data_IF_807818483157
#
_entry.id   IF_807818483157
#
_cell.length_a   1.000
_cell.length_b   1.000
_cell.length_c   1.000
_cell.angle_alpha   90.00
_cell.angle_beta   90.00
_cell.angle_gamma   90.00
#
_symmetry.space_group_name_H-M   'P 1'
#
loop_
_entity.id
_entity.type
_entity.pdbx_description
1 polymer ?
#
# COMPACT_ATOMS: atom_id res chain seq x y z
N UNK A 1 1.36 -11.79 -10.19
CA UNK A 1 2.34 -12.39 -9.21
C UNK A 1 2.01 -11.51 -7.70
N UNK A 2 1.34 -12.20 -7.04
CA UNK A 2 1.30 -11.72 -5.34
C UNK A 2 2.71 -11.72 -5.05
N UNK A 3 3.07 -10.36 -4.20
CA UNK A 3 4.24 -10.03 -3.16
C UNK A 3 3.76 -10.01 -1.84
N UNK A 4 3.99 -11.06 -1.14
CA UNK A 4 4.20 -11.22 0.28
C UNK A 4 5.10 -10.24 0.63
N UNK A 5 5.25 -8.94 1.42
CA UNK A 5 6.51 -8.34 1.75
C UNK A 5 6.66 -8.42 3.43
N UNK A 6 7.12 -8.87 3.69
CA UNK A 6 7.79 -9.00 5.30
C UNK A 6 8.35 -8.20 5.40
N UNK A 7 8.27 -6.99 6.70
CA UNK A 7 9.10 -5.90 6.74
C UNK A 7 10.48 -6.40 7.59
N UNK A 8 11.44 -5.88 6.60
CA UNK A 8 12.64 -6.71 6.89
C UNK A 8 13.32 -5.75 7.73
N UNK A 9 12.95 -4.98 8.67
CA UNK A 9 13.39 -3.65 9.32
C UNK A 9 13.36 -4.14 10.72
N UNK A 10 14.20 -3.22 11.29
CA UNK A 10 14.33 -3.06 12.60
C UNK A 10 12.92 -2.24 12.90
N UNK A 11 12.25 -2.35 14.53
CA UNK A 11 11.00 -1.59 14.67
C UNK A 11 11.25 -0.33 14.33
N UNK A 12 10.18 0.08 13.51
CA UNK A 12 9.92 1.51 13.61
C UNK A 12 8.24 2.11 13.89
N UNK A 13 8.55 3.50 13.52
CA UNK A 13 7.13 4.20 14.09
C UNK A 13 6.02 3.82 13.18
N UNK A 14 6.04 3.04 11.94
CA UNK A 14 5.04 2.74 11.34
C UNK A 14 4.90 0.78 11.07
N UNK A 15 5.86 0.22 11.46
CA UNK A 15 5.93 -0.96 11.26
C UNK A 15 7.01 -2.07 12.31
N UNK A 16 6.44 -3.14 12.55
CA UNK A 16 7.01 -3.26 13.66
C UNK A 16 8.16 -4.81 13.00
N UNK A 17 9.33 -5.20 13.42
CA UNK A 17 10.33 -6.44 12.97
C UNK A 17 8.60 -7.60 13.28
N UNK A 18 9.11 -8.68 12.10
CA UNK A 18 8.13 -9.44 11.62
C UNK A 18 6.62 -9.40 10.99
N UNK A 19 6.15 -7.72 11.01
CA UNK A 19 5.16 -7.72 10.13
C UNK A 19 4.48 -7.92 9.00
N UNK A 20 3.94 -8.39 8.45
CA UNK A 20 3.44 -8.76 7.34
C UNK A 20 2.58 -8.02 6.30
N UNK A 21 2.54 -7.24 5.43
CA UNK A 21 1.88 -7.03 4.42
C UNK A 21 1.70 -7.48 3.14
N UNK A 22 0.25 -8.31 3.27
CA UNK A 22 0.05 -8.98 2.20
C UNK A 22 -1.03 -8.16 0.98
N UNK A 23 -0.49 -8.13 -0.20
CA UNK A 23 -1.56 -7.19 -1.41
C UNK A 23 -1.95 -8.03 -2.66
N UNK A 24 -2.97 -8.17 -2.87
CA UNK A 24 -3.54 -8.81 -3.94
C UNK A 24 -4.43 -7.48 -5.18
N UNK A 25 -3.97 -7.62 -6.34
CA UNK A 25 -4.23 -6.86 -7.23
C UNK A 25 -4.46 -7.47 -8.96
N UNK A 26 -5.55 -6.85 -9.18
CA UNK A 26 -5.91 -6.96 -10.89
C UNK A 26 -5.61 -6.06 -11.70
N UNK A 27 -5.17 -6.20 -12.91
CA UNK A 27 -4.94 -5.09 -13.73
C UNK A 27 -5.59 -5.53 -14.97
N UNK A 28 -6.07 -4.76 -15.51
CA UNK A 28 -6.92 -4.52 -17.24
C UNK A 28 -6.27 -4.26 -18.25
N UNK A 29 -5.93 -4.05 -19.40
CA UNK A 29 -5.67 -3.72 -20.28
C UNK A 29 -6.78 -2.73 -21.17
N UNK A 30 -6.62 -1.68 -21.63
CA UNK A 30 -7.73 -1.01 -21.79
C UNK A 30 -7.46 -0.47 -23.76
N UNK A 31 -8.15 -0.25 -24.37
CA UNK A 31 -7.59 0.69 -25.64
C UNK A 31 -7.38 2.03 -25.23
N UNK A 32 -5.88 3.02 -26.01
CA UNK A 32 -5.48 3.87 -25.80
C UNK A 32 -4.86 3.98 -25.16
N UNK A 33 -4.12 2.92 -24.55
CA UNK A 33 -2.30 2.54 -23.99
C UNK A 33 -3.30 2.92 -22.46
N UNK A 34 -4.70 2.41 -22.25
CA UNK A 34 -4.89 2.91 -20.98
C UNK A 34 -4.93 1.63 -20.41
N UNK A 35 -4.96 1.24 -18.90
CA UNK A 35 -4.88 0.54 -18.11
C UNK A 35 -5.86 0.43 -16.64
N UNK A 36 -7.27 -0.43 -16.13
CA UNK A 36 -7.45 -0.03 -15.06
C UNK A 36 -6.93 -1.39 -14.16
N UNK A 37 -6.59 -0.84 -12.34
CA UNK A 37 -6.32 -1.96 -11.84
C UNK A 37 -7.07 -1.68 -10.55
N UNK A 38 -7.30 -2.52 -9.55
CA UNK A 38 -7.95 -2.92 -8.39
C UNK A 38 -7.09 -3.31 -7.37
N UNK A 39 -6.69 -3.18 -6.43
CA UNK A 39 -5.76 -3.35 -5.62
C UNK A 39 -6.58 -3.60 -3.76
N UNK A 40 -6.29 -4.39 -3.11
CA UNK A 40 -6.25 -4.26 -1.52
C UNK A 40 -5.16 -5.32 -1.08
N UNK A 41 -5.33 -4.36 0.31
CA UNK A 41 -3.71 -4.69 0.92
C UNK A 41 -4.30 -5.22 2.30
N UNK A 42 -3.74 -6.17 3.42
CA UNK A 42 -4.50 -6.26 4.90
C UNK A 42 -2.46 -6.49 5.41
N UNK A 43 -2.88 -5.91 6.83
CA UNK A 43 -1.55 -6.51 7.58
C UNK A 43 -1.67 -7.44 8.58
N UNK A 44 -0.90 -8.44 8.89
CA UNK A 44 -0.81 -9.32 9.81
C UNK A 44 0.31 -8.22 10.78
N UNK A 45 0.04 -7.77 12.07
CA UNK A 45 0.78 -7.47 13.17
C UNK A 45 1.66 -8.21 14.05
N UNK A 46 2.74 -8.16 14.06
CA UNK A 46 3.52 -9.06 14.94
C UNK A 46 3.40 -8.16 16.70
N UNK A 47 4.07 -7.14 16.58
CA UNK A 47 4.63 -6.54 17.70
C UNK A 47 4.05 -4.64 17.77
N UNK A 48 4.09 -3.93 18.46
CA UNK A 48 3.83 -2.78 18.93
C UNK A 48 4.94 -2.03 18.05
N UNK A 49 4.21 -0.92 17.26
CA UNK A 49 5.33 -0.09 16.33
C UNK A 49 6.12 1.03 17.03
N UNK A 50 7.37 0.80 17.03
CA UNK A 50 8.55 1.55 18.39
C UNK A 50 8.87 2.90 17.19
N UNK A 51 9.37 3.98 18.25
CA UNK A 51 10.26 4.83 17.40
C UNK A 51 11.91 4.72 17.88
N UNK A 52 12.48 5.23 16.82
CA UNK A 52 13.81 4.78 17.05
C UNK A 52 14.87 4.96 18.49
N UNK A 53 14.14 5.49 19.25
CA UNK A 53 13.94 6.07 20.82
C UNK A 53 13.83 4.21 21.77
N UNK A 54 12.75 3.86 21.33
CA UNK A 54 12.42 2.70 21.62
C UNK A 54 11.29 2.73 22.20
N UNK A 55 10.37 4.37 22.52
CA UNK A 55 9.00 4.80 22.89
C UNK A 55 7.38 4.07 22.45
N UNK A 56 6.76 3.29 22.68
CA UNK A 56 5.89 2.86 21.36
C UNK A 56 5.57 4.09 20.98
N UNK A 57 5.39 4.11 19.71
CA UNK A 57 4.82 4.82 18.45
C UNK A 57 2.90 4.52 18.38
N UNK A 58 3.15 3.09 18.07
CA UNK A 58 1.50 2.99 18.20
C UNK A 58 1.51 1.28 18.70
N UNK A 59 0.72 0.88 19.94
CA UNK A 59 0.37 -0.21 20.61
C UNK A 59 -0.52 -1.16 19.30
N UNK A 60 -0.05 -2.56 19.68
CA UNK A 60 -1.26 -3.42 18.83
C UNK A 60 -2.04 -3.70 19.71
N UNK A 61 -3.31 -3.37 19.56
CA UNK A 61 -4.72 -3.80 19.99
C UNK A 61 -5.02 -5.18 19.06
N UNK A 62 -4.95 -4.86 17.86
CA UNK A 62 -5.30 -6.27 16.89
C UNK A 62 -4.21 -6.41 15.86
N UNK A 63 -4.30 -8.14 15.92
CA UNK A 63 -3.32 -9.12 15.47
C UNK A 63 -3.04 -8.74 13.57
N UNK A 64 -4.54 -8.33 13.19
CA UNK A 64 -4.59 -8.26 11.56
C UNK A 64 -5.71 -7.12 11.62
N UNK A 65 -5.49 -6.53 10.60
CA UNK A 65 -6.43 -5.37 9.52
C UNK A 65 -6.12 -5.33 8.47
N UNK A 66 -7.71 -4.94 7.50
CA UNK A 66 -7.49 -4.12 5.97
C UNK A 66 -6.69 -3.19 6.16
N UNK A 67 -6.06 -3.25 5.10
CA UNK A 67 -5.21 -1.85 5.22
C UNK A 67 -5.60 -0.62 4.39
N UNK A 68 -6.14 -1.33 2.76
CA UNK A 68 -6.31 -0.19 1.88
C UNK A 68 -6.74 -1.31 0.74
N UNK A 69 -7.86 -0.66 0.26
CA UNK A 69 -7.94 -1.09 -1.15
C UNK A 69 -7.92 0.44 -2.03
N UNK A 70 -7.34 -0.17 -3.39
CA UNK A 70 -7.30 0.84 -4.41
C UNK A 70 -7.70 0.81 -5.82
N UNK A 71 -8.24 1.63 -6.28
CA UNK A 71 -8.85 2.05 -7.39
C UNK A 71 -8.00 2.73 -8.56
N UNK A 72 -7.29 2.20 -9.40
CA UNK A 72 -6.71 2.92 -10.16
C UNK A 72 -6.73 2.98 -12.00
N UNK A 73 -7.08 4.18 -12.58
CA UNK A 73 -6.98 4.33 -13.73
C UNK A 73 -5.52 5.24 -14.24
N UNK A 74 -4.70 4.20 -15.13
CA UNK A 74 -3.81 4.52 -15.85
C UNK A 74 -3.45 4.45 -16.97
N UNK A 75 -2.34 6.10 -17.92
CA UNK A 75 -2.64 5.65 -19.55
C UNK A 75 -0.87 5.90 -19.03
N UNK A 76 -0.40 4.93 -20.06
CA UNK A 76 0.63 5.06 -20.63
C UNK A 76 1.10 6.43 -21.49
N UNK A 77 1.92 7.00 -21.19
CA UNK A 77 2.55 7.90 -22.71
C UNK A 77 3.30 7.03 -23.91
N UNK A 78 2.98 6.91 -25.00
CA UNK A 78 3.72 6.45 -25.94
C UNK A 78 4.93 6.78 -26.74
N UNK A 79 5.19 8.27 -26.18
CA UNK A 79 6.65 9.18 -26.39
C UNK A 79 7.87 9.27 -25.55
N UNK A 80 7.16 9.07 -24.53
CA UNK A 80 7.96 9.12 -23.06
C UNK A 80 7.84 7.93 -22.21
N UNK A 81 8.83 8.04 -21.26
CA UNK A 81 9.56 6.62 -20.37
C UNK A 81 8.43 6.60 -19.46
N UNK A 82 7.42 6.89 -19.26
CA UNK A 82 6.22 7.44 -18.31
C UNK A 82 4.69 7.30 -17.97
N UNK A 83 4.20 6.30 -17.30
CA UNK A 83 2.61 6.75 -16.91
C UNK A 83 2.37 7.58 -16.65
N UNK A 84 0.81 8.01 -16.71
CA UNK A 84 0.30 8.84 -15.59
C UNK A 84 -1.00 7.97 -15.46
N UNK A 85 -1.26 8.65 -13.57
CA UNK A 85 -2.06 7.47 -12.99
C UNK A 85 -2.75 8.54 -11.92
N UNK A 86 -4.40 8.46 -12.38
CA UNK A 86 -5.43 8.76 -11.25
C UNK A 86 -5.88 7.84 -10.14
N UNK A 87 -5.73 7.82 -8.87
CA UNK A 87 -5.74 6.79 -8.00
C UNK A 87 -7.40 7.25 -6.91
N UNK A 88 -7.85 6.03 -6.50
CA UNK A 88 -8.50 6.39 -5.55
C UNK A 88 -8.46 5.31 -4.23
N UNK A 89 -7.93 5.69 -3.05
CA UNK A 89 -7.61 4.54 -1.82
C UNK A 89 -8.91 4.83 -0.80
N UNK A 90 -9.32 3.30 -0.19
CA UNK A 90 -10.28 3.70 0.39
C UNK A 90 -9.15 3.25 1.73
N UNK A 91 -9.42 3.98 2.87
CA UNK A 91 -8.41 3.41 4.01
C UNK A 91 -9.54 2.54 4.95
N UNK A 92 -8.42 1.26 5.05
CA UNK A 92 -8.34 0.61 6.05
C UNK A 92 -8.70 0.91 7.46
N UNK A 93 -7.27 -0.10 8.88
CA UNK A 93 -7.12 0.46 9.86
C UNK A 93 -5.48 0.20 9.82
N UNK A 94 -5.02 0.78 11.18
CA UNK A 94 -3.91 0.52 11.61
C UNK A 94 -3.79 -0.39 12.99
N UNK A 95 -3.09 -0.72 13.46
CA UNK A 95 -2.62 -2.23 14.18
C UNK A 95 -3.37 -1.46 15.82
N UNK A 96 -3.37 -0.01 15.82
CA UNK A 96 -4.34 0.24 17.19
C UNK A 96 -5.70 0.66 16.69
N UNK A 97 -6.31 0.02 15.69
CA UNK A 97 -7.40 0.08 15.60
C UNK A 97 -8.11 1.58 15.22
N UNK A 98 -6.94 2.65 14.79
CA UNK A 98 -7.64 3.55 14.25
C UNK A 98 -7.20 3.66 12.30
N UNK A 99 -8.70 4.53 12.25
CA UNK A 99 -9.01 4.16 10.66
C UNK A 99 -8.34 4.86 9.70
N UNK A 100 -7.78 4.98 8.99
CA UNK A 100 -7.25 5.95 7.48
C UNK A 100 -8.39 6.32 6.84
N UNK A 101 -7.86 7.53 6.29
CA UNK A 101 -8.84 8.27 5.71
C UNK A 101 -8.91 7.69 4.26
N UNK A 102 -9.52 8.05 3.51
CA UNK A 102 -10.16 7.62 2.05
C UNK A 102 -9.24 8.88 0.99
N UNK A 103 -8.63 9.11 -0.31
CA UNK A 103 -7.63 9.43 -0.73
C UNK A 103 -8.04 9.11 -1.98
N UNK A 104 -7.42 10.29 -2.67
CA UNK A 104 -7.40 10.82 -4.21
C UNK A 104 -5.61 11.08 -4.21
N UNK A 105 -4.69 10.46 -5.06
CA UNK A 105 -3.90 10.41 -5.45
C UNK A 105 -2.97 10.63 -6.87
N UNK A 106 -1.99 10.74 -7.62
CA UNK A 106 -1.49 10.88 -8.43
C UNK A 106 -0.54 10.51 -8.82
N UNK A 107 0.01 10.02 -9.74
CA UNK A 107 0.87 9.39 -10.19
C UNK A 107 1.73 9.52 -11.43
N UNK A 108 3.47 9.11 -11.11
CA UNK A 108 3.87 9.62 -12.29
C UNK A 108 5.25 8.59 -12.66
N UNK A 109 4.81 7.45 -13.28
CA UNK A 109 6.04 6.31 -12.92
C UNK A 109 6.85 6.08 -14.18
N UNK A 110 7.97 6.10 -13.59
CA UNK A 110 9.18 6.03 -14.68
C UNK A 110 9.69 4.25 -15.14
N UNK A 111 8.89 4.25 -16.68
CA UNK A 111 9.80 2.90 -17.03
C UNK A 111 10.86 2.58 -17.09
N UNK A 112 11.47 1.94 -16.43
CA UNK A 112 12.84 1.73 -16.87
C UNK A 112 13.14 0.49 -17.46
N UNK A 113 14.25 0.80 -18.32
CA UNK A 113 14.79 -0.16 -19.50
C UNK A 113 15.29 -1.33 -19.11
#
# INVERSE_FOLDING_TARGET
MRFIVLSPLNDSSWTSAGDVYANIGFVKPLPADFRVAVSAGAYYFNDDAVFSDGRVAFEKTQSFAFRDATLSIERAVPSLPVDFGLHYSIGGERQNGLELDDHVWFSINMRLP
#
